data_IF_211466584865
#
_entry.id   IF_211466584865
#
_cell.length_a   1.000
_cell.length_b   1.000
_cell.length_c   1.000
_cell.angle_alpha   90.00
_cell.angle_beta   90.00
_cell.angle_gamma   90.00
#
_symmetry.space_group_name_H-M   'P 1'
#
loop_
_entity.id
_entity.type
_entity.pdbx_description
1 polymer ?
#
# COMPACT_ATOMS: atom_id res chain seq x y z
N UNK A 1 -20.25 22.95 2.47
CA UNK A 1 -20.04 21.99 2.80
C UNK A 1 -19.56 21.26 1.41
N UNK A 2 -18.51 21.24 0.55
CA UNK A 2 -18.39 20.28 -0.44
C UNK A 2 -18.17 18.58 0.04
N UNK A 3 -18.83 17.91 -0.18
CA UNK A 3 -18.66 16.54 -0.35
C UNK A 3 -16.94 16.43 -0.90
N UNK A 4 -16.38 15.95 -0.27
CA UNK A 4 -14.76 15.55 -0.68
C UNK A 4 -14.87 13.91 -1.54
N UNK A 5 -15.02 14.44 -2.85
CA UNK A 5 -15.08 13.42 -3.93
C UNK A 5 -14.42 12.77 -3.80
N UNK A 6 -14.28 11.42 -3.14
CA UNK A 6 -13.18 10.84 -3.76
C UNK A 6 -12.91 10.72 -4.62
N UNK A 7 -11.20 11.16 -4.85
CA UNK A 7 -10.15 11.72 -5.92
C UNK A 7 -9.20 10.71 -6.55
N UNK A 8 -9.19 9.47 -5.49
CA UNK A 8 -8.80 8.34 -6.24
C UNK A 8 -9.29 6.87 -5.06
N UNK A 9 -9.44 6.00 -5.77
CA UNK A 9 -9.82 4.87 -5.18
C UNK A 9 -9.22 3.87 -5.40
N UNK A 10 -9.16 2.35 -5.00
CA UNK A 10 -8.66 1.09 -5.10
C UNK A 10 -9.75 0.10 -6.18
N UNK A 11 -9.22 -0.28 -7.43
CA UNK A 11 -9.69 -1.61 -8.54
C UNK A 11 -9.69 -2.23 -7.78
N UNK A 12 -10.74 -3.16 -7.14
CA UNK A 12 -11.34 -3.95 -6.99
C UNK A 12 -10.92 -5.46 -7.32
N UNK A 13 -10.32 -5.06 -8.63
CA UNK A 13 -10.04 -6.66 -9.68
C UNK A 13 -9.00 -6.50 -9.38
N UNK A 14 -7.62 -5.89 -9.42
CA UNK A 14 -6.41 -5.84 -9.71
C UNK A 14 -5.50 -5.17 -7.95
N UNK A 15 -6.51 -4.51 -7.28
CA UNK A 15 -6.33 -3.95 -5.59
C UNK A 15 -4.95 -3.13 -6.31
N UNK A 16 -5.17 -2.34 -7.27
CA UNK A 16 -4.22 -1.25 -8.05
C UNK A 16 -5.01 0.29 -7.29
N UNK A 17 -3.97 1.16 -6.78
CA UNK A 17 -4.66 2.27 -6.62
C UNK A 17 -4.91 3.04 -7.97
N UNK A 18 -6.43 3.79 -8.36
CA UNK A 18 -6.79 4.43 -9.42
C UNK A 18 -7.02 6.07 -9.26
N UNK A 19 -6.51 6.57 -10.28
CA UNK A 19 -6.94 7.85 -9.83
C UNK A 19 -8.33 8.11 -10.86
N UNK A 20 -9.41 8.87 -9.86
CA UNK A 20 -10.44 9.28 -10.04
C UNK A 20 -10.98 10.85 -10.82
N UNK A 21 -9.75 11.90 -9.92
CA UNK A 21 -9.34 13.75 -10.40
C UNK A 21 -8.40 13.86 -10.19
N UNK A 22 -7.69 13.67 -11.53
CA UNK A 22 -6.33 14.09 -11.43
C UNK A 22 -5.78 15.26 -11.15
N UNK A 23 -6.99 16.42 -11.69
CA UNK A 23 -6.33 17.97 -11.30
C UNK A 23 -6.85 18.16 -9.87
N UNK A 24 -7.61 17.08 -8.79
CA UNK A 24 -7.49 17.12 -7.70
C UNK A 24 -6.40 16.65 -7.10
N UNK A 25 -5.81 15.33 -7.60
CA UNK A 25 -4.64 14.34 -6.82
C UNK A 25 -3.46 15.36 -7.33
N UNK A 26 -3.53 15.92 -8.55
CA UNK A 26 -1.92 17.04 -8.48
C UNK A 26 -2.18 17.99 -7.68
N UNK A 27 -2.96 18.82 -7.49
CA UNK A 27 -3.22 20.16 -6.59
C UNK A 27 -2.69 19.63 -5.17
N UNK A 28 -2.99 18.65 -5.16
CA UNK A 28 -1.92 18.23 -3.44
C UNK A 28 -0.76 18.44 -3.33
N UNK A 29 0.01 18.23 -4.22
CA UNK A 29 1.36 18.28 -4.23
C UNK A 29 2.00 19.88 -3.65
N UNK A 30 1.08 20.76 -3.91
CA UNK A 30 1.13 22.35 -3.70
C UNK A 30 1.32 22.05 -1.89
N UNK A 31 0.63 21.63 -1.63
CA UNK A 31 0.47 21.34 0.05
C UNK A 31 0.29 19.90 0.94
N UNK A 32 1.09 19.11 0.82
CA UNK A 32 1.43 17.70 1.03
C UNK A 32 2.47 17.62 2.44
N UNK A 33 2.53 16.80 2.94
CA UNK A 33 3.76 16.00 3.37
C UNK A 33 4.69 15.50 2.91
N UNK A 34 5.99 15.24 3.11
CA UNK A 34 6.75 14.28 2.53
C UNK A 34 5.98 12.85 2.54
N UNK A 35 5.61 12.43 3.42
CA UNK A 35 5.16 11.12 2.74
C UNK A 35 3.55 11.02 1.98
N UNK A 36 3.34 12.31 2.17
CA UNK A 36 1.75 12.35 1.08
C UNK A 36 2.42 12.64 -0.03
N UNK A 37 3.72 13.45 -0.60
CA UNK A 37 4.31 13.59 -1.59
C UNK A 37 4.73 12.45 -1.93
N UNK A 38 5.25 11.08 -1.21
CA UNK A 38 6.18 10.04 -2.30
C UNK A 38 4.72 9.55 -2.87
N UNK A 39 2.95 9.16 -2.15
CA UNK A 39 1.85 8.56 -2.23
C UNK A 39 1.51 9.13 -3.64
N UNK A 40 1.20 10.56 -3.44
CA UNK A 40 1.20 11.46 -5.06
C UNK A 40 1.24 11.09 -5.81
N UNK A 41 2.52 11.01 -5.99
CA UNK A 41 3.85 10.85 -7.18
C UNK A 41 3.59 9.50 -7.20
N UNK A 42 3.48 8.88 -6.36
CA UNK A 42 3.07 7.39 -7.48
C UNK A 42 1.99 6.71 -7.77
N UNK A 43 1.05 7.61 -7.36
CA UNK A 43 -0.70 7.20 -7.77
C UNK A 43 -0.39 8.19 -9.29
N UNK A 44 0.23 9.59 -9.70
CA UNK A 44 0.24 10.06 -10.52
C UNK A 44 1.21 9.39 -12.08
N UNK A 45 1.65 8.37 -11.43
CA UNK A 45 2.64 7.70 -12.32
C UNK A 45 3.66 8.21 -12.41
N UNK A 46 4.33 9.09 -11.56
CA UNK A 46 5.75 10.00 -11.40
C UNK A 46 6.41 8.75 -10.99
N UNK A 47 6.65 8.11 -11.29
CA UNK A 47 7.57 6.32 -10.38
C UNK A 47 9.17 7.15 -10.06
N UNK A 48 9.68 7.64 -11.05
CA UNK A 48 10.74 7.95 -10.65
C UNK A 48 11.19 9.19 -9.26
N UNK A 49 10.33 10.13 -9.60
CA UNK A 49 10.23 11.46 -8.77
C UNK A 49 9.65 11.04 -6.99
N UNK A 50 8.45 9.70 -7.38
CA UNK A 50 8.11 8.86 -6.27
C UNK A 50 9.29 8.45 -5.13
N UNK A 51 10.30 7.71 -6.06
CA UNK A 51 11.28 6.57 -5.72
C UNK A 51 12.00 8.06 -5.02
N UNK A 52 12.37 9.06 -5.58
CA UNK A 52 13.50 9.31 -5.36
C UNK A 52 12.83 10.55 -3.94
N UNK A 53 12.10 10.78 -3.78
CA UNK A 53 11.00 11.80 -2.76
C UNK A 53 11.25 10.56 -1.48
N UNK A 54 10.64 9.48 -1.84
CA UNK A 54 10.62 8.27 -0.71
C UNK A 54 12.14 8.07 0.02
N UNK A 55 13.21 7.99 -0.67
CA UNK A 55 14.81 7.81 -0.13
C UNK A 55 15.07 8.84 0.01
N UNK A 56 15.16 9.86 -0.23
CA UNK A 56 14.62 11.14 0.88
C UNK A 56 14.36 11.22 1.93
N UNK A 57 12.92 10.87 2.19
CA UNK A 57 11.73 10.85 3.25
C UNK A 57 12.60 9.56 4.66
N UNK A 58 12.83 8.85 3.85
CA UNK A 58 13.27 7.69 4.49
C UNK A 58 15.00 7.94 4.97
N UNK A 59 15.52 8.67 4.61
CA UNK A 59 17.22 9.15 4.91
C UNK A 59 16.79 10.70 6.29
N UNK A 60 15.85 11.23 5.83
CA UNK A 60 15.65 12.41 7.38
C UNK A 60 14.75 12.11 7.77
N UNK A 61 14.06 10.59 8.35
CA UNK A 61 13.27 10.15 9.17
C UNK A 61 13.56 9.69 10.55
N UNK A 62 13.36 9.88 11.60
CA UNK A 62 13.54 9.13 12.76
C UNK A 62 12.86 7.95 12.83
N UNK A 63 11.29 8.49 12.55
CA UNK A 63 10.76 7.09 12.88
C UNK A 63 10.72 6.37 11.34
N UNK A 64 11.61 5.43 10.55
CA UNK A 64 11.48 5.02 9.47
C UNK A 64 10.23 4.02 8.89
N UNK A 65 9.44 3.36 9.99
CA UNK A 65 8.32 2.67 9.42
C UNK A 65 7.49 3.08 8.25
N UNK A 66 6.94 4.49 8.54
CA UNK A 66 5.64 4.66 7.07
C UNK A 66 6.83 4.77 6.13
N UNK A 67 7.66 5.88 6.26
CA UNK A 67 8.88 6.07 4.87
C UNK A 67 9.50 4.40 4.08
N UNK A 68 9.57 3.98 4.98
CA UNK A 68 9.74 2.40 4.40
C UNK A 68 8.50 1.44 3.04
N UNK A 69 7.19 1.78 3.72
CA UNK A 69 6.11 1.51 3.30
C UNK A 69 5.48 2.31 2.32
N UNK A 70 5.95 3.34 2.09
CA UNK A 70 5.81 4.40 1.25
C UNK A 70 6.47 4.66 -0.13
N UNK A 71 7.70 4.15 0.35
CA UNK A 71 8.62 3.65 -0.77
C UNK A 71 8.72 2.73 -1.63
N UNK A 72 8.39 1.32 -0.62
CA UNK A 72 7.82 -0.05 -1.09
C UNK A 72 6.67 0.20 -2.10
N UNK A 73 5.84 0.87 -1.80
CA UNK A 73 4.61 0.94 -2.87
C UNK A 73 5.29 2.22 -4.06
N UNK A 74 5.75 3.08 -3.71
CA UNK A 74 6.80 3.46 -5.12
C UNK A 74 7.64 2.49 -6.27
N UNK A 75 8.56 1.98 -5.58
CA UNK A 75 9.32 0.85 -6.00
C UNK A 75 8.23 -0.44 -6.87
N UNK A 76 6.89 -0.74 -6.30
CA UNK A 76 6.22 -1.76 -6.62
C UNK A 76 5.52 -1.36 -7.62
N UNK A 77 5.03 0.25 -8.03
CA UNK A 77 4.28 1.07 -8.97
C UNK A 77 5.29 1.29 -9.89
N UNK A 78 7.10 0.96 -9.90
CA UNK A 78 7.74 1.05 -11.01
C UNK A 78 8.30 -0.02 -11.54
N UNK A 79 7.12 -1.31 -11.17
CA UNK A 79 8.07 -2.54 -11.61
C UNK A 79 9.20 -2.68 -10.68
N UNK A 80 9.33 -2.54 -9.74
CA UNK A 80 11.01 -3.23 -9.02
C UNK A 80 10.40 -3.66 -7.76
N UNK A 81 10.00 -5.00 -8.12
CA UNK A 81 9.05 -5.93 -7.27
C UNK A 81 10.55 -6.37 -5.64
N UNK A 82 11.31 -6.64 -6.30
CA UNK A 82 12.85 -7.27 -5.47
C UNK A 82 12.93 -6.02 -4.59
N UNK A 83 12.92 -4.64 -5.05
CA UNK A 83 13.19 -3.99 -3.87
C UNK A 83 11.90 -3.36 -3.05
N UNK A 84 10.65 -3.35 -3.24
CA UNK A 84 9.69 -2.72 -2.78
C UNK A 84 9.88 -4.47 -1.28
N UNK A 85 10.22 -5.70 -1.58
CA UNK A 85 10.19 -6.32 -1.40
C UNK A 85 11.55 -6.41 0.31
N UNK A 86 12.59 -5.73 0.03
CA UNK A 86 13.33 -5.72 0.77
C UNK A 86 13.02 -4.69 2.04
N UNK A 87 12.25 -3.42 1.06
CA UNK A 87 11.97 -2.44 2.46
C UNK A 87 11.00 -3.22 3.59
N UNK A 88 9.67 -4.00 2.20
CA UNK A 88 8.75 -4.73 2.97
C UNK A 88 9.49 -5.43 4.87
N UNK A 89 10.54 -6.14 4.26
CA UNK A 89 11.30 -7.07 4.85
C UNK A 89 11.75 -6.56 6.57
N UNK A 90 12.26 -5.53 5.76
CA UNK A 90 12.90 -3.90 7.00
C UNK A 90 11.87 -3.80 7.65
N UNK A 91 10.38 -2.91 7.08
CA UNK A 91 9.03 -2.71 7.66
C UNK A 91 8.84 -3.89 9.18
N UNK A 92 8.80 -4.98 8.55
CA UNK A 92 8.39 -5.90 9.73
C UNK A 92 9.14 -6.41 10.70
N UNK A 93 10.32 -6.27 10.70
CA UNK A 93 11.31 -6.31 11.22
C UNK A 93 11.37 -5.11 12.25
N UNK A 94 11.03 -4.09 11.92
CA UNK A 94 10.71 -2.98 13.05
C UNK A 94 9.45 -2.78 13.22
N UNK A 95 8.38 -3.92 13.06
CA UNK A 95 7.11 -3.64 13.31
C UNK A 95 6.88 -4.00 15.04
N UNK A 96 7.48 -2.80 15.70
CA UNK A 96 7.16 -2.97 16.94
C UNK A 96 5.95 -3.12 17.86
N UNK A 97 4.39 -3.06 16.92
CA UNK A 97 3.22 -3.67 17.47
C UNK A 97 2.66 -4.35 16.11
N UNK A 98 1.41 -5.15 16.85
CA UNK A 98 0.68 -5.84 16.07
C UNK A 98 0.02 -5.38 14.75
N UNK A 99 -0.81 -3.47 15.05
CA UNK A 99 -1.08 -2.65 13.81
C UNK A 99 -0.02 -2.49 13.37
N UNK A 100 1.10 -2.76 13.25
CA UNK A 100 2.16 -2.21 12.43
C UNK A 100 2.70 -3.29 11.42
N UNK A 101 2.84 -4.74 12.11
CA UNK A 101 2.42 -5.97 11.51
C UNK A 101 1.36 -5.97 10.34
N UNK A 102 0.61 -5.71 10.53
CA UNK A 102 -1.09 -5.93 9.95
C UNK A 102 -0.87 -4.94 8.66
N UNK A 103 -0.10 -3.66 8.55
CA UNK A 103 -0.20 -2.56 7.96
C UNK A 103 1.02 -3.33 6.87
N UNK A 104 2.21 -3.89 7.33
CA UNK A 104 3.20 -4.54 6.31
C UNK A 104 2.11 -5.64 5.76
N UNK A 105 2.27 -6.42 6.50
CA UNK A 105 1.43 -7.81 5.65
C UNK A 105 0.70 -7.52 4.79
N UNK A 106 -0.17 -6.32 4.86
CA UNK A 106 -1.31 -6.11 3.89
C UNK A 106 -0.61 -5.63 2.80
N UNK A 107 0.65 -4.53 2.87
CA UNK A 107 1.46 -4.19 1.67
C UNK A 107 2.03 -4.92 1.33
N UNK A 108 2.36 -6.25 1.27
CA UNK A 108 3.23 -7.11 1.32
C UNK A 108 2.37 -7.89 0.50
N UNK A 109 1.32 -8.42 0.59
CA UNK A 109 -0.26 -9.13 -0.12
C UNK A 109 -0.52 -8.35 -1.46
N UNK A 110 -0.22 -6.94 -1.02
CA UNK A 110 -1.01 -6.61 -2.57
C UNK A 110 0.50 -6.49 -3.41
N UNK A 111 1.55 -6.68 -3.44
CA UNK A 111 2.67 -6.47 -3.78
C UNK A 111 2.87 -7.94 -4.30
N UNK A 112 2.85 -9.19 -3.47
CA UNK A 112 2.57 -10.38 -4.32
C UNK A 112 1.00 -10.88 -4.85
N UNK A 113 0.39 -10.15 -4.78
CA UNK A 113 -1.11 -10.28 -5.55
C UNK A 113 -0.96 -9.17 -7.37
N UNK A 114 0.22 -8.34 -7.09
CA UNK A 114 0.56 -7.82 -8.37
C UNK A 114 2.14 -8.92 -8.88
N UNK A 115 2.05 -9.78 -8.20
CA UNK A 115 2.59 -11.06 -8.49
C UNK A 115 2.80 -12.29 -8.98
N UNK A 116 0.95 -12.08 -9.24
CA UNK A 116 0.60 -13.09 -9.14
C UNK A 116 0.80 -14.34 -8.63
N UNK A 117 1.03 -14.45 -7.45
CA UNK A 117 1.40 -14.99 -5.90
C UNK A 117 0.30 -15.12 -5.41
N UNK A 118 -0.75 -15.45 -5.41
CA UNK A 118 -2.51 -15.13 -5.28
C UNK A 118 -2.76 -16.14 -4.08
N UNK A 119 -2.05 -17.38 -4.00
CA UNK A 119 -1.74 -17.72 -2.81
C UNK A 119 -1.18 -17.05 -1.06
N UNK A 120 -0.12 -16.90 -1.55
CA UNK A 120 0.81 -16.20 -0.57
C UNK A 120 0.16 -14.67 -0.25
N UNK A 121 -0.44 -14.39 -1.63
CA UNK A 121 -1.14 -12.94 -1.08
C UNK A 121 -2.26 -12.99 0.04
N UNK A 122 -3.27 -14.08 -0.33
CA UNK A 122 -4.63 -14.32 0.63
C UNK A 122 -3.40 -14.87 2.12
N UNK A 123 -3.02 -15.42 2.00
CA UNK A 123 -2.60 -15.66 3.31
C UNK A 123 -2.10 -14.34 4.37
N UNK A 124 -1.46 -13.62 3.85
CA UNK A 124 -0.92 -12.15 4.09
C UNK A 124 -2.28 -11.38 4.36
N UNK A 125 -3.42 -11.20 3.65
CA UNK A 125 -4.29 -10.84 3.82
C UNK A 125 -5.36 -11.35 4.96
N UNK A 126 -5.39 -12.61 4.96
CA UNK A 126 -5.97 -13.49 6.20
C UNK A 126 -5.46 -13.18 8.11
N UNK A 127 -4.17 -12.72 7.45
CA UNK A 127 -3.94 -12.63 8.75
C UNK A 127 -3.63 -10.54 9.63
N UNK A 128 -4.07 -10.32 8.48
CA UNK A 128 -3.92 -8.62 8.39
C UNK A 128 -5.54 -8.43 8.62
N UNK A 129 -6.56 -9.52 8.04
CA UNK A 129 -7.64 -9.14 8.30
C UNK A 129 -8.11 -9.57 10.15
N UNK A 130 -7.79 -10.61 10.49
CA UNK A 130 -7.66 -11.34 11.60
C UNK A 130 -7.38 -10.21 12.79
N UNK A 131 -6.36 -9.90 12.40
CA UNK A 131 -5.58 -8.91 13.46
C UNK A 131 -6.46 -7.61 13.56
N UNK A 132 -7.30 -6.96 12.36
CA UNK A 132 -8.07 -5.88 12.81
C UNK A 132 -9.78 -6.39 13.08
N UNK A 133 -10.01 -7.59 12.69
CA UNK A 133 -10.92 -8.19 13.05
C UNK A 133 -11.06 -8.05 14.68
N UNK A 134 -10.07 -8.64 15.03
CA UNK A 134 -10.06 -8.75 16.95
C UNK A 134 -9.79 -7.20 17.56
N UNK A 135 -9.12 -6.19 16.49
CA UNK A 135 -8.81 -4.69 17.51
C UNK A 135 -10.24 -4.09 16.96
N UNK A 136 -11.27 -3.99 17.00
CA UNK A 136 -12.41 -3.68 16.33
C UNK A 136 -12.36 -2.61 14.95
N UNK A 137 -10.99 -2.79 14.05
CA UNK A 137 -11.23 -1.84 13.21
C UNK A 137 -11.90 -2.52 11.77
N UNK A 138 -13.48 -2.96 12.25
CA UNK A 138 -14.32 -3.73 11.10
C UNK A 138 -14.36 -2.78 9.23
N UNK A 139 -14.03 -1.74 9.55
CA UNK A 139 -13.78 -1.25 8.43
C UNK A 139 -12.58 -1.72 7.40
N UNK A 140 -11.61 -1.49 7.79
CA UNK A 140 -10.23 -2.10 7.19
C UNK A 140 -10.23 -4.12 7.36
N UNK A 141 -10.97 -4.48 8.07
CA UNK A 141 -10.94 -5.84 8.27
C UNK A 141 -12.38 -6.22 7.43
N UNK A 142 -12.87 -5.36 6.48
CA UNK A 142 -13.57 -5.46 5.51
C UNK A 142 -12.87 -5.61 4.22
N UNK A 143 -12.17 -4.41 3.63
CA UNK A 143 -11.53 -3.78 2.74
C UNK A 143 -10.52 -5.31 2.46
N UNK A 144 -9.25 -5.60 3.56
CA UNK A 144 -8.85 -6.53 3.43
C UNK A 144 -9.33 -8.31 3.02
N UNK A 145 -10.66 -8.54 3.27
CA UNK A 145 -11.06 -9.43 3.22
C UNK A 145 -11.91 -9.73 1.72
N UNK A 146 -11.79 -8.70 1.11
CA UNK A 146 -12.55 -8.60 -0.04
C UNK A 146 -11.28 -8.94 -0.96
N UNK A 147 -10.01 -8.14 -0.31
CA UNK A 147 -8.59 -8.54 -1.42
C UNK A 147 -8.12 -10.39 -1.24
N UNK A 148 -8.46 -10.43 0.19
CA UNK A 148 -8.57 -12.10 0.35
C UNK A 148 -8.99 -12.26 -0.63
N UNK A 149 -10.44 -13.01 -0.26
CA UNK A 149 -11.49 -13.38 -1.28
C UNK A 149 -10.88 -13.32 -3.10
N UNK A 150 -10.32 -11.73 -3.24
CA UNK A 150 -10.07 -12.24 -4.69
C UNK A 150 -9.10 -12.56 -5.02
N UNK A 151 -7.87 -13.24 -4.04
CA UNK A 151 -7.21 -13.60 -3.95
C UNK A 151 -7.31 -15.15 -4.36
N UNK A 152 -7.84 -15.72 -3.83
CA UNK A 152 -8.28 -16.85 -3.60
C UNK A 152 -9.12 -17.41 -4.58
N UNK A 153 -10.05 -16.23 -5.38
CA UNK A 153 -10.59 -16.78 -6.48
C UNK A 153 -9.77 -16.99 -7.88
N UNK A 154 -8.64 -16.15 -7.77
CA UNK A 154 -7.51 -16.30 -8.88
C UNK A 154 -7.24 -17.59 -8.72
N UNK A 155 -6.29 -17.88 -7.14
CA UNK A 155 -5.77 -18.56 -6.89
C UNK A 155 -6.33 -20.66 -7.75
N UNK A 156 -7.99 -20.54 -7.17
CA UNK A 156 -8.71 -21.23 -7.93
C UNK A 156 -9.19 -21.86 -9.27
N UNK A 157 -8.20 -20.81 -9.91
CA UNK A 157 -8.72 -20.78 -11.35
C UNK A 157 -7.26 -20.83 -12.33
N UNK A 158 -6.21 -21.23 -11.37
CA UNK A 158 -5.00 -21.58 -12.44
C UNK A 158 -4.80 -23.03 -11.93
#
# INVERSE_FOLDING_TARGET
MAANAEIWGTDPATLRDVILDRTAVESRLEDCTDLERVWVLSLLGRDDEAVNAGRRLLADSQDRFRPLLVLAQAYQRKGRSHDAAKLHEEALRIAATRAREALVRHQIGRRLFDEARYRDAAAEFEWACDHYRTSGRRKLSMDFRQAMKRARELDGRC
#
